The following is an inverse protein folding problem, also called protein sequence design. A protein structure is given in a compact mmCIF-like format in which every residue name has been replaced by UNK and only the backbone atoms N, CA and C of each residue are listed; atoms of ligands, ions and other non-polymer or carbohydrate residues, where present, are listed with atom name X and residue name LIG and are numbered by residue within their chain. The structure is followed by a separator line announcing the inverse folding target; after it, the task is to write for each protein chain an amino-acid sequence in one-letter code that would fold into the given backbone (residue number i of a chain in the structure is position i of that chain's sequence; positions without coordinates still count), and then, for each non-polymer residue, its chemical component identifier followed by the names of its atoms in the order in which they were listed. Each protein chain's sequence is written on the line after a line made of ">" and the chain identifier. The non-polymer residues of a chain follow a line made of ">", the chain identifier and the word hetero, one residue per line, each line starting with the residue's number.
data_IF_644626001235
#
_entry.id   IF_644626001235
#
_cell.length_a   1.000
_cell.length_b   1.000
_cell.length_c   1.000
_cell.angle_alpha   90.00
_cell.angle_beta   90.00
_cell.angle_gamma   90.00
#
_symmetry.space_group_name_H-M   'P 1'
#
loop_
_entity.id
_entity.type
_entity.pdbx_description
1 polymer ?
#
# COMPACT_ATOMS: atom_id res chain seq x y z
N UNK A 1 -5.59 -10.22 -16.41
CA UNK A 1 -5.16 -8.68 -16.22
C UNK A 1 -5.80 -7.87 -15.19
N UNK A 2 -5.17 -6.50 -15.38
CA UNK A 2 -5.91 -5.70 -14.55
C UNK A 2 -5.24 -3.97 -14.67
N UNK A 3 -6.05 -3.16 -14.54
CA UNK A 3 -5.76 -2.35 -15.01
C UNK A 3 -5.81 -1.23 -13.70
N UNK A 4 -4.91 -0.30 -12.48
CA UNK A 4 -5.11 0.15 -11.45
C UNK A 4 -4.12 1.46 -11.63
N UNK A 5 -4.72 2.42 -11.29
CA UNK A 5 -3.97 4.03 -11.36
C UNK A 5 -4.73 4.79 -10.19
N UNK A 6 -3.71 5.36 -9.80
CA UNK A 6 -3.53 5.95 -8.25
C UNK A 6 -2.37 7.35 -8.29
N UNK A 7 -2.83 8.23 -7.74
CA UNK A 7 -2.40 9.73 -7.87
C UNK A 7 -2.70 9.95 -6.94
N UNK A 8 -2.25 11.29 -6.38
CA UNK A 8 -2.96 12.51 -5.78
C UNK A 8 -3.74 13.44 -6.49
N UNK A 9 -4.50 13.94 -5.22
CA UNK A 9 -5.48 15.47 -5.93
C UNK A 9 -4.68 16.52 -6.03
N UNK A 10 -4.58 16.97 -7.17
CA UNK A 10 -4.11 17.80 -7.27
C UNK A 10 -4.75 19.46 -7.05
N UNK A 11 -4.96 19.63 -5.61
CA UNK A 11 -5.67 20.91 -5.01
C UNK A 11 -5.66 22.40 -5.64
N UNK A 12 -6.51 23.02 -5.99
CA UNK A 12 -6.81 24.60 -6.50
C UNK A 12 -5.41 25.13 -5.15
N UNK A 13 -5.12 25.99 -6.18
CA UNK A 13 -4.10 27.19 -5.65
C UNK A 13 -5.13 27.96 -4.95
N UNK A 14 -4.71 27.67 -3.39
CA UNK A 14 -5.27 28.76 -2.70
C UNK A 14 -4.53 29.97 -2.90
N UNK A 15 -4.94 31.30 -3.35
CA UNK A 15 -4.21 32.48 -2.99
C UNK A 15 -4.69 32.91 -1.41
N UNK A 16 -3.11 32.50 -0.97
CA UNK A 16 -3.12 33.49 0.40
C UNK A 16 -3.29 35.02 0.13
N UNK A 17 -3.70 35.91 0.62
CA UNK A 17 -3.82 37.15 0.14
C UNK A 17 -2.87 37.82 0.93
N UNK A 18 -2.54 37.29 2.18
CA UNK A 18 -1.54 37.91 2.96
C UNK A 18 0.03 37.83 2.48
N UNK A 19 0.39 36.89 1.51
CA UNK A 19 1.66 36.35 1.13
C UNK A 19 1.93 36.95 -0.29
N UNK A 20 2.65 37.87 -0.72
CA UNK A 20 3.25 38.21 -1.42
C UNK A 20 4.26 36.47 -2.48
N UNK A 21 4.01 35.49 -2.24
CA UNK A 21 4.60 34.44 -2.52
C UNK A 21 3.75 33.45 -2.40
N UNK A 22 2.94 33.36 -3.64
CA UNK A 22 2.13 31.72 -3.95
C UNK A 22 2.82 30.96 -3.55
N UNK A 23 1.84 30.68 -2.24
CA UNK A 23 2.53 29.42 -1.53
C UNK A 23 2.08 27.76 -2.35
N UNK A 24 3.04 27.42 -2.54
CA UNK A 24 2.54 26.27 -3.36
C UNK A 24 1.93 24.79 -2.77
N UNK A 25 0.51 24.85 -2.85
CA UNK A 25 0.09 24.12 -2.07
C UNK A 25 1.14 22.89 -1.87
N UNK A 26 0.97 22.19 -0.75
CA UNK A 26 1.91 20.67 -0.24
C UNK A 26 0.57 19.99 -1.72
N UNK A 27 0.96 19.48 -2.64
CA UNK A 27 0.56 18.71 -4.09
C UNK A 27 0.29 17.28 -3.03
N UNK A 28 0.56 16.45 -2.07
CA UNK A 28 0.37 15.36 -1.10
C UNK A 28 -1.04 15.39 -0.74
N UNK A 29 -2.23 16.11 -0.59
CA UNK A 29 -2.78 16.29 -0.07
C UNK A 29 -4.34 15.89 -0.49
N UNK A 30 -4.97 14.57 -0.51
CA UNK A 30 -5.30 13.59 -0.76
C UNK A 30 -5.11 13.01 -1.60
N UNK A 31 -5.92 11.79 -1.54
CA UNK A 31 -5.29 10.59 -2.85
C UNK A 31 -6.81 9.89 -3.69
N UNK A 32 -6.31 9.50 -4.58
CA UNK A 32 -7.40 8.52 -5.08
C UNK A 32 -6.50 7.00 -6.22
N UNK A 33 -7.80 6.25 -5.76
CA UNK A 33 -7.07 5.57 -6.65
C UNK A 33 -8.34 4.46 -7.17
N UNK A 34 -8.25 4.19 -8.90
CA UNK A 34 -8.95 3.72 -9.72
C UNK A 34 -9.00 2.37 -10.40
N UNK A 35 -9.79 1.43 -10.43
CA UNK A 35 -9.13 -0.21 -10.78
C UNK A 35 -10.46 -0.85 -11.30
N UNK A 36 -10.16 -0.93 -12.46
CA UNK A 36 -11.27 -2.06 -12.99
C UNK A 36 -11.70 -3.31 -12.24
N UNK A 37 -12.28 -3.99 -12.47
CA UNK A 37 -13.04 -4.81 -11.90
C UNK A 37 -13.33 -6.29 -12.42
N UNK A 38 -12.90 -6.49 -13.62
CA UNK A 38 -13.01 -7.88 -14.20
C UNK A 38 -11.83 -8.91 -13.57
N UNK A 39 -12.22 -9.64 -13.42
CA UNK A 39 -11.17 -11.58 -13.50
C UNK A 39 -11.23 -11.98 -15.13
N UNK A 40 -10.35 -12.28 -15.56
CA UNK A 40 -10.40 -12.88 -16.79
C UNK A 40 -9.46 -13.93 -16.62
N UNK A 41 -10.01 -15.68 -17.56
CA UNK A 41 -8.65 -16.26 -17.64
C UNK A 41 -8.75 -16.38 -18.90
N UNK A 42 -7.50 -17.45 -19.45
CA UNK A 42 -6.95 -17.60 -20.27
C UNK A 42 -7.55 -19.11 -20.81
N UNK A 43 -7.97 -18.91 -22.26
CA UNK A 43 -8.87 -20.27 -22.55
C UNK A 43 -8.02 -20.45 -24.16
N UNK A 44 -8.14 -22.06 -24.66
CA UNK A 44 -8.00 -22.09 -25.92
C UNK A 44 -8.29 -21.07 -26.63
N UNK A 45 -9.65 -20.63 -26.71
CA UNK A 45 -10.85 -20.14 -27.31
C UNK A 45 -10.33 -18.41 -27.24
N UNK A 46 -9.26 -18.34 -26.46
CA UNK A 46 -9.41 -16.62 -26.33
C UNK A 46 -9.42 -16.67 -24.55
N UNK A 47 -9.59 -15.37 -24.43
CA UNK A 47 -9.30 -14.94 -22.84
C UNK A 47 -10.99 -14.68 -22.82
N UNK A 48 -11.62 -14.89 -21.69
CA UNK A 48 -12.85 -15.15 -20.88
C UNK A 48 -13.05 -14.27 -19.65
N UNK A 49 -13.60 -13.70 -19.79
CA UNK A 49 -14.59 -13.27 -17.68
C UNK A 49 -15.04 -13.73 -17.27
N UNK A 50 -14.27 -14.53 -16.32
CA UNK A 50 -15.07 -14.84 -15.39
C UNK A 50 -15.65 -14.28 -13.67
N UNK A 51 -15.37 -13.34 -13.69
CA UNK A 51 -15.80 -12.37 -12.61
C UNK A 51 -15.99 -11.31 -12.99
N UNK A 52 -16.67 -10.42 -12.68
CA UNK A 52 -16.98 -9.12 -12.58
C UNK A 52 -17.15 -8.50 -11.10
N UNK A 53 -16.80 -7.26 -10.73
CA UNK A 53 -17.47 -6.82 -9.80
C UNK A 53 -16.32 -7.26 -9.00
N UNK A 54 -15.23 -7.06 -8.83
CA UNK A 54 -14.34 -8.19 -8.14
C UNK A 54 -13.30 -6.49 -7.22
N UNK A 55 -13.14 -7.15 -5.87
CA UNK A 55 -12.85 -6.32 -5.28
C UNK A 55 -10.65 -5.79 -5.48
N UNK A 56 -10.03 -5.23 -6.20
CA UNK A 56 -8.95 -4.87 -6.46
C UNK A 56 -8.07 -4.19 -5.59
N UNK A 57 -8.99 -2.99 -4.65
CA UNK A 57 -8.79 -2.55 -3.67
C UNK A 57 -8.99 -2.66 -2.74
N UNK A 58 -8.05 -2.87 -1.19
CA UNK A 58 -8.90 -3.59 -0.15
C UNK A 58 -8.39 -2.64 1.26
N UNK A 59 -9.02 -2.50 2.14
CA UNK A 59 -8.82 -1.99 3.17
C UNK A 59 -7.81 -2.46 4.33
N UNK A 60 -7.04 -2.13 4.72
CA UNK A 60 -5.93 -2.84 5.54
C UNK A 60 -6.10 -2.16 7.01
N UNK A 61 -6.47 -2.79 7.84
CA UNK A 61 -6.23 -2.27 9.10
C UNK A 61 -4.82 -2.35 10.12
N UNK A 62 -3.76 -1.49 10.71
CA UNK A 62 -2.55 -0.97 11.25
C UNK A 62 -3.04 -0.96 12.91
N UNK A 63 -3.15 -1.43 13.55
CA UNK A 63 -2.70 -1.66 15.10
C UNK A 63 -1.57 -1.95 15.76
N UNK A 64 -1.26 -0.98 16.56
CA UNK A 64 0.17 -0.58 17.24
C UNK A 64 -0.62 -1.24 18.68
N UNK A 65 -0.02 -2.27 19.24
CA UNK A 65 -0.42 -2.71 20.72
C UNK A 65 1.04 -2.07 21.66
N UNK A 66 0.26 -1.75 22.47
CA UNK A 66 1.10 -1.14 23.95
C UNK A 66 1.51 -2.15 24.93
N UNK A 67 2.54 -2.38 25.59
CA UNK A 67 3.15 -3.22 26.06
C UNK A 67 2.38 -3.33 27.91
N UNK A 68 1.77 -4.09 28.16
CA UNK A 68 1.52 -4.40 29.35
C UNK A 68 2.46 -4.69 30.64
N UNK A 69 2.48 -4.06 31.68
CA UNK A 69 3.58 -4.67 32.67
C UNK A 69 2.60 -5.06 34.37
N UNK A 70 3.17 -6.20 35.10
CA UNK A 70 2.61 -6.05 36.17
C UNK A 70 3.90 -6.50 37.01
N UNK A 71 3.89 -5.35 37.86
CA UNK A 71 4.76 -5.43 39.36
C UNK A 71 6.38 -5.46 38.32
N UNK A 72 6.20 -4.30 37.17
CA UNK A 72 7.36 -3.87 36.67
C UNK A 72 8.48 -4.95 35.51
N UNK A 73 7.71 -5.86 35.70
CA UNK A 73 7.93 -6.74 34.48
C UNK A 73 6.52 -6.95 33.38
N UNK A 74 7.05 -7.24 32.10
CA UNK A 74 6.50 -6.93 31.17
C UNK A 74 6.15 -8.33 31.27
N UNK A 75 4.48 -8.30 31.02
CA UNK A 75 3.98 -9.14 30.67
C UNK A 75 3.13 -9.89 29.56
N UNK A 76 2.81 -9.29 28.67
CA UNK A 76 1.76 -9.28 27.55
C UNK A 76 1.97 -8.11 26.65
N UNK A 77 0.64 -7.96 25.42
CA UNK A 77 0.20 -6.74 24.59
C UNK A 77 -1.00 -7.05 24.98
N UNK A 78 -1.99 -6.07 25.44
CA UNK A 78 -3.43 -6.43 25.46
C UNK A 78 -4.01 -5.75 25.33
N UNK A 79 -3.48 -3.90 24.85
CA UNK A 79 -4.32 -3.57 24.36
C UNK A 79 -4.05 -2.72 22.88
N UNK A 80 -4.70 -2.22 21.99
CA UNK A 80 -4.18 -1.51 21.12
C UNK A 80 -4.34 0.24 21.47
N UNK A 81 -2.85 0.56 21.59
CA UNK A 81 -3.12 2.16 21.53
C UNK A 81 -3.47 3.22 20.59
N UNK A 82 -3.15 2.47 19.48
CA UNK A 82 -3.21 3.22 18.11
C UNK A 82 -4.18 2.30 17.17
N UNK A 83 -4.82 2.93 16.54
CA UNK A 83 -5.60 2.86 15.33
C UNK A 83 -5.57 3.01 14.08
N UNK A 84 -4.91 3.01 12.88
CA UNK A 84 -4.87 3.40 11.69
C UNK A 84 -5.14 2.77 10.66
N UNK A 85 -5.29 3.10 9.01
CA UNK A 85 -5.90 2.10 8.04
C UNK A 85 -5.17 2.38 6.77
N UNK A 86 -4.47 1.42 6.06
CA UNK A 86 -3.98 2.05 4.67
C UNK A 86 -4.90 1.34 3.48
N UNK A 87 -4.75 1.46 2.19
CA UNK A 87 -5.20 1.15 1.21
C UNK A 87 -4.33 -0.11 0.44
N UNK A 88 -4.51 -0.90 0.14
CA UNK A 88 -3.67 -1.55 -0.98
C UNK A 88 -4.34 -2.39 -1.78
N UNK A 89 -3.74 -1.45 -3.25
CA UNK A 89 -4.45 -2.31 -4.51
C UNK A 89 -3.71 -3.08 -5.08
N UNK A 90 -3.96 -3.62 -5.99
CA UNK A 90 -3.50 -5.40 -6.98
C UNK A 90 -4.00 -5.38 -8.30
N UNK A 91 -2.58 -5.86 -8.84
CA UNK A 91 -2.76 -6.23 -9.77
C UNK A 91 -1.84 -7.50 -10.46
N UNK A 92 -3.09 -8.60 -11.25
CA UNK A 92 -1.51 -9.30 -11.63
C UNK A 92 -2.67 -10.64 -11.08
N UNK A 93 -1.38 -11.90 -10.40
CA UNK A 93 -2.52 -13.10 -9.88
C UNK A 93 -3.50 -12.78 -8.28
N UNK A 94 -4.62 -13.31 -8.79
CA UNK A 94 -5.70 -13.21 -7.81
C UNK A 94 -4.86 -13.95 -6.27
N UNK A 95 -4.52 -15.28 -6.51
CA UNK A 95 -3.99 -15.87 -5.91
C UNK A 95 -2.81 -15.74 -4.69
N UNK A 96 -1.91 -14.93 -5.60
CA UNK A 96 -1.20 -14.72 -5.13
C UNK A 96 -0.94 -12.97 -4.22
N UNK A 97 -1.91 -12.35 -4.69
CA UNK A 97 -2.37 -11.25 -4.28
C UNK A 97 -3.22 -11.04 -2.72
N UNK A 98 -3.82 -12.73 -2.93
CA UNK A 98 -4.73 -13.04 -1.39
C UNK A 98 -3.63 -13.47 -0.14
N UNK A 99 -2.76 -13.95 -0.90
CA UNK A 99 -1.64 -14.61 0.29
C UNK A 99 -0.53 -13.18 0.55
N UNK A 100 -0.42 -12.15 -0.16
CA UNK A 100 0.53 -10.97 0.05
C UNK A 100 -0.36 -9.64 0.59
N UNK A 101 -1.95 -9.95 0.22
CA UNK A 101 -2.28 -9.22 1.32
C UNK A 101 -2.93 -9.91 3.10
N UNK A 102 -3.21 -11.03 2.55
CA UNK A 102 -3.18 -11.68 3.90
C UNK A 102 -1.76 -11.37 5.35
N UNK A 103 -0.57 -11.50 4.56
CA UNK A 103 0.57 -11.44 5.12
C UNK A 103 0.52 -10.07 5.68
N UNK A 104 0.54 -9.19 5.28
CA UNK A 104 0.42 -7.47 5.18
C UNK A 104 -0.35 -7.28 6.12
N UNK A 105 -2.17 -7.78 5.94
CA UNK A 105 -3.15 -7.65 7.38
C UNK A 105 -2.17 -8.30 8.49
N UNK A 106 -1.39 -9.55 8.74
CA UNK A 106 -1.15 -10.06 9.42
C UNK A 106 0.10 -8.95 10.19
N UNK A 107 1.05 -8.77 9.50
CA UNK A 107 1.89 -7.85 9.78
C UNK A 107 1.76 -6.14 10.83
N UNK A 108 0.66 -5.77 10.40
CA UNK A 108 -0.01 -4.50 10.45
C UNK A 108 -0.60 -4.27 11.20
N UNK A 109 -1.46 -5.65 11.73
CA UNK A 109 -2.84 -5.77 12.56
C UNK A 109 -2.08 -6.26 13.84
N UNK A 110 -0.57 -6.66 13.87
CA UNK A 110 -0.30 -7.27 14.85
C UNK A 110 1.42 -6.41 15.43
N UNK A 111 1.32 -5.03 14.91
CA UNK A 111 2.73 -4.40 15.07
C UNK A 111 2.81 -3.73 16.83
N UNK A 112 4.17 -4.01 17.30
CA UNK A 112 4.40 -3.48 18.86
C UNK A 112 5.10 -2.78 19.07
N UNK A 113 4.74 -1.89 20.31
CA UNK A 113 5.98 -0.49 21.09
C UNK A 113 6.92 -1.72 21.75
N UNK A 114 7.90 -1.35 21.16
CA UNK A 114 9.06 -1.72 21.67
C UNK A 114 10.26 -0.45 22.59
N UNK A 115 11.55 -1.26 22.46
CA UNK A 115 12.53 -0.10 22.75
C UNK A 115 13.69 -0.51 22.12
N UNK A 116 14.35 0.32 22.19
CA UNK A 116 15.84 0.26 21.58
C UNK A 116 16.78 0.70 22.46
N UNK A 117 17.86 -0.31 23.06
CA UNK A 117 18.47 0.18 24.05
C UNK A 117 19.70 0.79 23.38
N UNK A 118 20.08 2.21 23.69
CA UNK A 118 20.83 2.87 23.18
C UNK A 118 21.48 4.01 24.24
N UNK A 119 22.38 5.20 24.31
CA UNK A 119 22.64 5.81 25.07
C UNK A 119 21.85 6.76 25.81
N UNK A 120 20.50 6.42 24.92
CA UNK A 120 18.84 6.98 25.72
C UNK A 120 18.00 5.62 24.98
N UNK A 121 17.21 5.36 25.99
CA UNK A 121 15.97 4.05 25.55
C UNK A 121 15.20 5.03 24.86
N UNK A 122 14.78 4.72 23.30
CA UNK A 122 13.55 5.07 22.42
C UNK A 122 12.87 3.94 22.41
N UNK A 123 11.78 4.41 22.70
CA UNK A 123 10.57 3.77 22.27
C UNK A 123 10.19 3.68 20.19
N UNK A 124 9.85 2.29 19.58
CA UNK A 124 10.10 2.01 18.34
C UNK A 124 8.86 0.68 18.46
N UNK A 125 8.31 0.97 17.17
CA UNK A 125 7.55 0.09 16.75
C UNK A 125 8.47 -1.27 16.14
N UNK A 126 7.71 -2.53 16.33
CA UNK A 126 8.38 -3.98 15.89
C UNK A 126 7.00 -4.67 14.90
N UNK A 127 7.55 -5.55 14.17
CA UNK A 127 7.01 -6.59 13.79
C UNK A 127 7.02 -7.44 14.63
N UNK A 128 5.56 -8.27 14.50
CA UNK A 128 5.84 -9.45 15.04
C UNK A 128 6.60 -10.38 14.68
N UNK A 129 7.45 -10.42 13.65
CA UNK A 129 8.10 -11.89 13.51
C UNK A 129 9.85 -10.96 13.38
N UNK A 130 9.75 -9.49 14.01
CA UNK A 130 11.13 -9.45 14.49
C UNK A 130 11.72 -10.51 15.57
N UNK A 131 13.14 -10.67 15.82
CA UNK A 131 13.51 -11.41 16.34
C UNK A 131 14.02 -10.73 17.60
N UNK A 132 13.82 -9.53 17.89
CA UNK A 132 14.29 -8.45 19.23
C UNK A 132 13.15 -8.05 19.82
N UNK A 133 12.11 -8.70 19.74
CA UNK A 133 10.64 -8.42 20.03
C UNK A 133 10.92 -8.92 22.16
N UNK A 134 9.58 -8.10 22.69
CA UNK A 134 9.50 -8.09 24.21
C UNK A 134 8.75 -9.86 24.18
N UNK A 135 8.11 -10.16 23.43
CA UNK A 135 7.93 -11.27 23.85
C UNK A 135 8.70 -12.53 22.99
N UNK A 136 9.32 -12.61 22.28
CA UNK A 136 10.78 -13.42 21.94
C UNK A 136 11.45 -13.92 23.10
N UNK A 137 11.93 -12.54 23.63
CA UNK A 137 13.15 -12.30 24.57
C UNK A 137 13.01 -12.67 26.00
N UNK A 138 11.69 -13.54 26.05
CA UNK A 138 10.54 -14.11 26.96
C UNK A 138 10.90 -12.82 28.86
N UNK A 139 10.25 -13.21 29.37
CA UNK A 139 10.33 -12.51 30.84
C UNK A 139 11.19 -11.95 31.51
N UNK A 140 12.25 -12.42 31.22
CA UNK A 140 13.83 -12.48 31.43
C UNK A 140 14.10 -10.71 31.54
N UNK A 141 13.84 -10.11 30.82
CA UNK A 141 14.02 -8.86 30.86
C UNK A 141 13.32 -7.79 31.50
N UNK A 142 14.06 -7.09 32.26
CA UNK A 142 12.98 -6.52 33.74
C UNK A 142 13.39 -5.11 32.79
N UNK A 143 11.90 -4.69 32.40
CA UNK A 143 11.63 -3.46 31.76
C UNK A 143 11.22 -2.59 33.16
N UNK A 144 11.44 -1.81 33.71
CA UNK A 144 10.33 -0.88 34.73
C UNK A 144 9.42 -0.22 33.77
N UNK A 145 7.95 -0.28 34.28
CA UNK A 145 6.93 0.69 33.74
C UNK A 145 7.32 1.82 33.35
N UNK A 146 8.74 2.55 34.28
CA UNK A 146 9.43 4.06 34.05
C UNK A 146 9.81 4.36 32.44
N UNK A 147 9.70 2.75 32.15
CA UNK A 147 11.01 2.93 30.79
C UNK A 147 9.92 3.34 29.34
N UNK A 148 8.76 3.45 29.47
CA UNK A 148 7.50 3.28 28.87
C UNK A 148 6.59 3.77 29.34
N UNK A 149 6.88 5.80 29.15
CA UNK A 149 6.09 6.72 29.45
C UNK A 149 5.22 6.87 28.40
N UNK A 150 3.59 6.51 28.35
CA UNK A 150 2.83 6.71 26.79
C UNK A 150 2.71 8.28 26.74
N UNK A 151 2.34 8.84 27.84
CA UNK A 151 2.34 10.59 26.90
C UNK A 151 3.01 11.08 27.14
N UNK A 152 4.69 10.40 26.85
CA UNK A 152 5.84 10.99 26.56
C UNK A 152 6.35 10.51 25.22
N UNK A 153 6.71 8.73 25.47
CA UNK A 153 7.48 8.32 24.44
C UNK A 153 6.56 7.55 23.33
N UNK A 154 5.18 7.30 23.25
CA UNK A 154 4.68 6.58 22.18
C UNK A 154 3.74 7.39 21.09
N UNK A 155 4.90 8.94 21.16
CA UNK A 155 4.26 9.70 20.10
C UNK A 155 5.31 9.51 18.97
N UNK A 156 4.84 9.80 18.00
CA UNK A 156 5.18 9.54 16.35
C UNK A 156 5.81 8.61 15.98
N UNK A 157 5.20 7.62 16.21
CA UNK A 157 6.18 6.13 16.54
C UNK A 157 5.45 5.24 15.05
N UNK A 158 4.56 5.93 14.65
CA UNK A 158 3.81 5.45 12.97
C UNK A 158 4.12 6.37 11.93
N UNK A 159 5.17 6.07 11.38
CA UNK A 159 5.90 6.50 9.89
C UNK A 159 4.86 6.15 8.66
N UNK A 160 4.60 6.86 7.37
CA UNK A 160 4.48 6.35 6.13
C UNK A 160 5.10 5.39 5.94
N UNK A 161 6.48 5.64 6.16
CA UNK A 161 7.51 5.02 5.89
C UNK A 161 7.94 3.39 6.63
N UNK A 162 7.66 3.79 7.49
CA UNK A 162 7.86 2.04 8.19
C UNK A 162 6.61 1.51 7.72
N UNK A 163 5.33 1.65 7.37
CA UNK A 163 4.32 1.21 7.10
C UNK A 163 4.89 0.58 5.63
N UNK A 164 5.08 1.34 4.86
CA UNK A 164 5.80 0.64 3.84
C UNK A 164 6.90 0.00 3.93
N UNK A 165 7.98 -0.25 4.62
CA UNK A 165 8.64 -1.05 5.09
C UNK A 165 8.15 -2.30 5.48
N UNK A 166 6.95 -2.19 6.24
CA UNK A 166 6.26 -3.52 6.58
C UNK A 166 5.66 -4.23 5.63
N UNK A 167 4.71 -3.23 4.89
CA UNK A 167 4.32 -3.79 3.20
C UNK A 167 5.51 -4.34 2.32
N UNK A 168 6.66 -4.19 2.15
CA UNK A 168 7.93 -4.36 1.51
C UNK A 168 8.23 -5.84 1.83
N UNK A 169 8.29 -5.86 3.67
CA UNK A 169 8.64 -7.14 3.99
C UNK A 169 7.74 -7.92 3.60
N UNK A 170 6.61 -8.01 3.98
CA UNK A 170 5.26 -8.95 4.02
C UNK A 170 4.76 -9.17 2.40
N UNK A 171 5.37 -8.28 1.79
CA UNK A 171 5.11 -8.64 -0.07
C UNK A 171 6.45 -10.09 -0.07
N UNK A 172 7.72 -9.19 0.35
CA UNK A 172 8.73 -10.84 0.19
C UNK A 172 8.66 -11.74 0.66
N UNK A 173 8.28 -11.74 2.08
CA UNK A 173 8.09 -12.97 2.55
C UNK A 173 6.60 -13.95 2.04
N UNK A 174 5.54 -13.43 1.44
CA UNK A 174 4.79 -14.15 0.45
C UNK A 174 5.25 -14.70 -0.45
N UNK A 175 6.22 -13.86 -1.25
CA UNK A 175 7.16 -14.57 -2.60
C UNK A 175 7.80 -15.75 -2.37
N UNK A 176 8.37 -15.61 -0.97
CA UNK A 176 9.68 -16.47 -0.11
C UNK A 176 9.04 -17.91 0.01
N UNK A 177 7.76 -17.33 0.49
CA UNK A 177 6.83 -18.52 1.05
C UNK A 177 6.61 -19.76 -0.31
N UNK A 178 6.55 -18.89 -1.54
CA UNK A 178 5.99 -19.63 -2.49
C UNK A 178 7.44 -20.41 -3.24
N UNK A 179 8.21 -19.60 -3.37
CA UNK A 179 9.82 -20.12 -3.63
C UNK A 179 9.92 -21.34 -3.10
N UNK A 180 9.40 -21.74 -2.04
CA UNK A 180 9.84 -22.92 -1.04
C UNK A 180 9.40 -24.40 -2.56
N UNK A 181 8.66 -23.80 -3.35
CA UNK A 181 8.28 -25.09 -3.78
C UNK A 181 9.01 -24.76 -5.48
N UNK A 182 10.02 -25.68 -6.32
CA UNK A 182 10.46 -25.47 -7.42
C UNK A 182 9.95 -24.77 -8.46
N UNK A 183 9.88 -24.22 -8.75
CA UNK A 183 8.80 -23.07 -9.62
C UNK A 183 9.79 -23.44 -11.39
N UNK A 184 8.61 -23.49 -12.32
CA UNK A 184 9.93 -23.64 -13.12
C UNK A 184 9.36 -21.57 -13.59
N UNK A 185 10.02 -21.17 -15.30
CA UNK A 185 9.19 -19.71 -15.37
C UNK A 185 8.08 -19.56 -15.55
N UNK A 186 7.14 -20.24 -16.13
CA UNK A 186 5.55 -20.79 -16.09
C UNK A 186 4.92 -19.96 -14.77
N UNK A 187 5.04 -21.29 -14.22
CA UNK A 187 4.87 -20.84 -12.61
C UNK A 187 5.08 -19.55 -12.04
N UNK A 188 6.75 -18.94 -12.31
CA UNK A 188 7.11 -17.77 -11.45
C UNK A 188 6.16 -16.92 -12.44
N UNK A 189 6.11 -16.66 -13.89
CA UNK A 189 5.12 -15.67 -14.55
C UNK A 189 3.88 -15.85 -13.63
N UNK A 190 3.46 -16.88 -14.12
CA UNK A 190 1.47 -16.93 -13.01
C UNK A 190 1.76 -15.99 -11.56
N UNK A 191 3.14 -15.52 -10.59
CA UNK A 191 2.94 -15.33 -9.32
C UNK A 191 2.87 -14.09 -9.69
N UNK A 192 3.14 -13.32 -10.81
CA UNK A 192 3.42 -11.86 -10.88
C UNK A 192 2.51 -11.17 -10.27
N UNK A 193 2.73 -9.88 -9.38
CA UNK A 193 1.18 -9.73 -8.91
C UNK A 193 2.20 -8.06 -8.61
N UNK A 194 1.85 -6.97 -8.73
CA UNK A 194 1.76 -5.79 -8.57
C UNK A 194 0.97 -5.35 -7.44
N UNK A 195 1.36 -4.56 -6.53
CA UNK A 195 1.02 -3.87 -5.89
C UNK A 195 0.97 -2.27 -5.47
N UNK A 196 -0.47 -1.45 -5.20
CA UNK A 196 -0.26 0.34 -4.36
C UNK A 196 -0.20 0.09 -3.18
N UNK A 197 0.09 0.49 -2.46
CA UNK A 197 -0.13 1.19 -1.10
C UNK A 197 -0.19 2.87 -0.95
N UNK A 198 -1.65 2.81 -0.32
CA UNK A 198 -1.95 4.38 -0.13
C UNK A 198 -1.90 4.53 1.42
N UNK A 199 -1.67 5.42 1.80
CA UNK A 199 -1.48 5.89 3.31
C UNK A 199 -1.09 7.17 3.70
N UNK A 200 -2.56 7.56 4.56
CA UNK A 200 -2.34 9.15 4.76
C UNK A 200 -1.17 8.98 6.23
N UNK A 201 -0.08 9.79 6.35
CA UNK A 201 1.05 9.26 7.55
C UNK A 201 0.40 10.02 8.62
N UNK A 202 0.64 9.28 9.74
CA UNK A 202 0.02 9.71 10.86
C UNK A 202 0.56 11.02 11.81
N UNK A 203 1.99 10.79 11.74
CA UNK A 203 2.70 11.61 11.83
C UNK A 203 2.78 13.24 11.44
N UNK A 204 2.94 12.94 9.75
CA UNK A 204 2.96 14.34 9.23
C UNK A 204 2.01 14.74 8.53
N UNK A 205 0.28 14.00 8.63
CA UNK A 205 -0.59 13.97 8.34
C UNK A 205 -0.70 14.66 6.72
N UNK A 206 -0.01 13.86 5.81
CA UNK A 206 0.58 13.86 4.55
C UNK A 206 0.13 12.69 3.76
N UNK A 207 -0.13 12.75 2.19
CA UNK A 207 -0.85 11.19 2.29
C UNK A 207 0.42 10.79 1.08
N UNK A 208 0.63 9.53 1.38
CA UNK A 208 2.05 8.77 0.25
C UNK A 208 1.19 7.54 -0.05
N UNK A 209 1.78 7.74 -1.24
CA UNK A 209 1.92 6.81 -2.34
C UNK A 209 3.03 5.85 -2.74
N UNK A 210 3.13 4.52 -2.37
CA UNK A 210 4.46 3.45 -2.85
C UNK A 210 3.65 2.46 -3.84
N UNK A 211 4.75 2.35 -4.54
CA UNK A 211 4.11 1.28 -5.57
C UNK A 211 5.72 0.32 -5.95
N UNK A 212 4.84 -1.26 -5.62
CA UNK A 212 5.98 -2.34 -5.38
C UNK A 212 5.69 -3.27 -6.78
N UNK A 213 6.58 -3.60 -7.61
CA UNK A 213 6.61 -4.33 -8.60
C UNK A 213 7.68 -5.84 -8.10
N UNK A 214 6.56 -6.31 -9.00
CA UNK A 214 7.38 -7.96 -8.89
C UNK A 214 8.38 -7.98 -9.89
N UNK A 215 9.58 -8.18 -9.40
CA UNK A 215 11.05 -8.46 -10.13
C UNK A 215 11.29 -9.98 -9.60
N UNK A 216 12.54 -10.69 -10.58
CA UNK A 216 13.02 -11.51 -10.29
C UNK A 216 14.39 -11.97 -10.86
N UNK A 217 15.28 -12.13 -10.18
CA UNK A 217 16.44 -12.81 -10.60
C UNK A 217 17.18 -13.68 -10.29
N UNK A 218 18.59 -14.62 -11.17
CA UNK A 218 18.90 -15.89 -11.37
C UNK A 218 20.06 -15.17 -10.32
N UNK A 219 20.21 -16.33 -9.11
CA UNK A 219 21.39 -16.64 -8.82
C UNK A 219 22.03 -18.09 -8.78
N UNK A 220 22.82 -18.12 -8.33
CA UNK A 220 23.65 -19.63 -7.91
C UNK A 220 22.76 -20.87 -7.20
N UNK A 221 21.84 -20.48 -6.63
CA UNK A 221 20.93 -21.04 -5.87
C UNK A 221 19.69 -20.89 -6.40
N UNK A 222 19.23 -20.64 -7.70
CA UNK A 222 18.15 -20.73 -8.12
C UNK A 222 17.73 -19.31 -8.82
N UNK A 223 16.25 -19.64 -8.61
CA UNK A 223 15.21 -17.76 -9.01
C UNK A 223 14.78 -17.11 -7.85
N UNK A 224 15.14 -16.57 -7.81
CA UNK A 224 14.20 -15.65 -6.26
C UNK A 224 13.40 -14.43 -6.84
N UNK A 225 12.15 -14.22 -6.43
CA UNK A 225 10.97 -13.52 -6.89
C UNK A 225 11.62 -12.60 -5.21
N UNK A 226 11.00 -11.02 -5.94
CA UNK A 226 11.15 -9.82 -4.75
C UNK A 226 10.10 -8.88 -5.59
N UNK A 227 10.03 -8.10 -4.68
CA UNK A 227 9.41 -6.54 -5.31
C UNK A 227 10.51 -5.59 -4.88
N UNK A 228 10.21 -4.63 -5.87
CA UNK A 228 11.01 -3.43 -5.74
C UNK A 228 10.14 -2.38 -5.70
N UNK A 229 10.47 -1.72 -4.58
CA UNK A 229 9.87 -0.44 -4.03
C UNK A 229 9.59 0.96 -4.89
N UNK A 230 9.05 1.49 -4.76
CA UNK A 230 8.89 3.17 -5.42
C UNK A 230 8.26 4.12 -5.06
N UNK A 231 8.93 5.36 -4.25
CA UNK A 231 7.94 6.05 -4.07
C UNK A 231 7.05 6.90 -5.08
N UNK A 232 6.00 7.46 -4.89
CA UNK A 232 5.47 8.02 -6.02
C UNK A 232 5.07 9.71 -6.11
N UNK A 233 6.42 10.56 -6.56
CA UNK A 233 6.24 12.15 -6.86
C UNK A 233 4.71 12.55 -6.68
N UNK A 234 4.75 13.84 -6.02
CA UNK A 234 2.99 14.08 -5.76
C UNK A 234 2.64 14.90 -7.36
N UNK A 235 3.85 14.35 -8.52
CA UNK A 235 3.24 14.63 -9.69
C UNK A 235 3.03 13.51 -10.89
N UNK A 236 3.36 12.74 -9.99
CA UNK A 236 3.30 11.56 -10.87
C UNK A 236 2.00 10.66 -10.76
N UNK A 237 2.02 9.30 -11.32
CA UNK A 237 0.90 8.71 -11.12
C UNK A 237 1.48 7.01 -10.72
N UNK A 238 0.95 6.17 -9.80
CA UNK A 238 1.54 4.94 -9.58
C UNK A 238 0.51 3.84 -10.91
N UNK A 239 0.94 3.12 -11.79
CA UNK A 239 0.19 2.67 -12.56
C UNK A 239 0.63 1.17 -12.35
N UNK A 240 -0.21 0.45 -12.22
CA UNK A 240 0.20 -1.04 -12.48
C UNK A 240 -1.07 -2.06 -13.24
N UNK A 241 -0.23 -3.32 -13.30
CA UNK A 241 -1.19 -4.02 -14.51
C UNK A 241 -0.69 -3.69 -15.83
N UNK A 242 -2.06 -3.10 -16.63
CA UNK A 242 -1.53 -2.81 -18.19
C UNK A 242 -1.20 -1.54 -18.07
N UNK A 243 0.19 -1.54 -17.48
CA UNK A 243 1.31 -0.38 -17.60
C UNK A 243 1.51 -0.02 -18.79
N UNK A 244 2.08 -1.39 -19.32
CA UNK A 244 2.70 -1.40 -20.51
C UNK A 244 2.17 -1.29 -21.58
N UNK A 245 0.21 -0.75 -21.80
CA UNK A 245 -0.21 -0.96 -22.96
C UNK A 245 -0.80 0.83 -22.51
N UNK A 246 -1.12 0.78 -21.75
CA UNK A 246 -2.45 2.55 -21.33
C UNK A 246 -0.99 3.40 -20.48
N UNK A 247 0.07 3.25 -20.08
CA UNK A 247 0.92 3.93 -19.12
C UNK A 247 1.08 4.94 -19.37
N UNK A 248 1.69 5.20 -20.92
CA UNK A 248 1.76 6.23 -21.88
C UNK A 248 1.68 7.23 -21.85
N UNK A 249 -0.12 7.13 -22.64
CA UNK A 249 -1.11 7.10 -22.60
C UNK A 249 -1.75 8.54 -21.07
N UNK A 250 -1.55 7.58 -20.79
CA UNK A 250 -2.68 7.77 -19.14
C UNK A 250 -1.69 9.24 -18.53
N UNK A 251 0.05 8.87 -18.28
CA UNK A 251 0.84 9.78 -18.11
C UNK A 251 1.04 11.06 -18.89
N UNK A 252 0.86 10.80 -20.30
CA UNK A 252 0.20 12.38 -21.25
C UNK A 252 -0.94 13.32 -20.72
N UNK A 253 -2.22 12.39 -20.51
CA UNK A 253 -3.26 12.39 -19.75
C UNK A 253 -3.06 13.87 -18.73
N UNK A 254 -2.57 12.87 -17.40
CA UNK A 254 -1.97 13.77 -16.51
C UNK A 254 -1.57 14.55 -16.33
N UNK A 255 -0.21 14.49 -17.03
CA UNK A 255 0.56 15.60 -17.28
C UNK A 255 -0.55 17.01 -18.53
N UNK A 256 -1.07 16.96 -19.27
CA UNK A 256 -2.09 18.02 -19.55
C UNK A 256 -3.02 18.25 -18.85
N UNK A 257 -3.70 17.78 -17.58
CA UNK A 257 -4.40 17.63 -16.76
C UNK A 257 -4.07 18.55 -15.50
N UNK A 258 -2.59 18.38 -15.55
CA UNK A 258 -2.06 19.26 -14.04
C UNK A 258 -2.59 20.76 -13.97
N UNK A 259 -2.32 21.34 -15.32
CA UNK A 259 -2.78 22.53 -15.61
C UNK A 259 -4.04 23.48 -15.56
N UNK A 260 -4.92 21.83 -15.03
CA UNK A 260 -6.34 22.14 -15.12
C UNK A 260 -7.40 21.98 -14.03
N UNK A 261 -8.26 22.33 -13.50
CA UNK A 261 -8.94 22.02 -12.26
C UNK A 261 -9.61 20.53 -12.07
N UNK A 262 -9.68 19.89 -12.82
CA UNK A 262 -10.16 18.72 -12.86
C UNK A 262 -8.99 17.76 -13.31
N UNK A 263 -8.13 17.22 -12.60
CA UNK A 263 -6.88 16.52 -12.74
C UNK A 263 -7.30 15.10 -12.78
N UNK A 264 -8.32 15.15 -11.32
CA UNK A 264 -8.74 13.21 -11.13
C UNK A 264 -9.89 12.85 -12.13
N UNK A 265 -10.78 13.95 -12.19
CA UNK A 265 -12.19 13.74 -13.37
C UNK A 265 -11.58 13.18 -14.84
N UNK A 266 -10.25 14.35 -15.36
CA UNK A 266 -9.73 13.72 -16.32
C UNK A 266 -9.04 12.57 -16.45
N UNK A 267 -8.17 11.96 -15.55
CA UNK A 267 -7.91 10.72 -15.31
C UNK A 267 -8.69 9.40 -15.36
N UNK A 268 -9.60 10.21 -14.59
CA UNK A 268 -11.08 9.13 -14.00
C UNK A 268 -11.57 8.61 -15.43
N UNK A 269 -11.95 10.38 -16.32
CA UNK A 269 -12.60 10.02 -17.95
C UNK A 269 -11.75 9.16 -18.89
N UNK A 270 -10.27 9.42 -19.34
CA UNK A 270 -9.86 8.90 -19.62
C UNK A 270 -9.58 7.50 -19.52
N UNK A 271 -9.30 6.91 -18.00
CA UNK A 271 -9.46 5.32 -17.70
C UNK A 271 -10.77 4.42 -18.01
N UNK A 272 -12.13 5.18 -17.73
CA UNK A 272 -13.18 4.55 -18.52
C UNK A 272 -12.87 4.39 -19.76
N UNK A 273 -12.42 5.50 -19.97
CA UNK A 273 -12.35 5.18 -21.76
C UNK A 273 -11.45 3.98 -22.35
N UNK A 274 -10.01 4.35 -21.67
CA UNK A 274 -9.65 2.85 -21.59
C UNK A 274 -10.04 1.33 -21.76
N UNK A 275 -10.87 1.14 -20.64
CA UNK A 275 -11.87 0.26 -20.51
C UNK A 275 -12.40 -0.19 -20.98
N UNK A 276 -13.59 1.35 -21.49
CA UNK A 276 -14.82 0.52 -22.64
C UNK A 276 -14.23 0.01 -23.85
N UNK A 277 -12.85 0.79 -24.27
CA UNK A 277 -12.58 0.09 -25.63
C UNK A 277 -11.72 -1.16 -25.78
N UNK A 278 -11.24 -1.40 -24.48
CA UNK A 278 -11.16 -3.13 -24.49
C UNK A 278 -11.53 -3.74 -25.07
N UNK A 279 -11.01 -4.56 -26.16
CA UNK A 279 -11.60 -5.61 -26.97
C UNK A 279 -10.71 -6.81 -26.28
N UNK A 280 -10.16 -6.90 -25.31
CA UNK A 280 -9.25 -8.58 -25.30
C UNK A 280 -9.94 -8.99 -23.64
N UNK A 281 -10.60 -8.47 -23.48
CA UNK A 281 -11.10 -9.08 -22.34
C UNK A 281 -10.49 -9.14 -21.08
N UNK A 282 -9.45 -8.10 -20.96
CA UNK A 282 -8.27 -8.52 -19.57
C UNK A 282 -8.69 -7.47 -18.53
N UNK A 283 -10.01 -5.79 -18.76
CA UNK A 283 -10.00 -5.24 -18.13
C UNK A 283 -11.44 -4.89 -18.55
N UNK A 284 -12.34 -4.37 -17.47
CA UNK A 284 -13.76 -4.26 -17.76
C UNK A 284 -14.20 -3.96 -16.67
N UNK A 285 -15.38 -3.10 -16.47
CA UNK A 285 -16.25 -2.43 -15.79
C UNK A 285 -16.91 -3.57 -14.63
N UNK A 286 -17.30 -2.57 -13.60
CA UNK A 286 -17.28 -1.39 -13.20
C UNK A 286 -15.72 -1.01 -13.07
N UNK A 287 -15.58 0.42 -12.69
CA UNK A 287 -14.69 1.18 -12.57
C UNK A 287 -14.58 1.33 -10.72
N UNK A 288 -13.94 0.53 -10.36
CA UNK A 288 -14.08 1.16 -8.36
C UNK A 288 -12.93 2.56 -8.19
N UNK A 289 -13.87 3.71 -7.96
CA UNK A 289 -12.70 4.77 -7.66
C UNK A 289 -12.98 4.83 -5.71
N UNK A 290 -11.62 5.07 -5.28
CA UNK A 290 -12.18 5.25 -4.00
C UNK A 290 -10.59 6.51 -3.93
N UNK A 291 -11.45 7.62 -3.67
CA UNK A 291 -10.73 8.94 -3.16
C UNK A 291 -10.41 8.75 -1.19
N UNK A 292 -9.60 9.46 -1.00
CA UNK A 292 -8.44 8.79 0.55
C UNK A 292 -8.95 10.67 0.44
N UNK A 293 -8.91 11.13 1.46
CA UNK A 293 -8.74 12.97 2.35
C UNK A 293 -8.67 13.11 3.42
N UNK A 294 -7.42 12.79 4.11
CA UNK A 294 -7.01 12.39 5.61
C UNK A 294 -7.91 11.16 5.90
N UNK A 295 -8.64 11.56 7.11
CA UNK A 295 -9.58 9.74 7.35
C UNK A 295 -11.24 10.16 6.84
N UNK A 296 -11.35 10.66 5.75
CA UNK A 296 -12.44 10.47 4.71
C UNK A 296 -12.18 10.25 3.37
N UNK A 297 -12.72 8.97 3.53
CA UNK A 297 -12.50 7.95 2.21
C UNK A 297 -14.53 7.94 1.70
N UNK A 298 -14.13 8.20 0.79
CA UNK A 298 -15.17 8.12 -0.32
C UNK A 298 -15.39 6.94 -1.29
N UNK A 299 -16.11 6.34 -2.11
CA UNK A 299 -16.00 4.69 -2.60
C UNK A 299 -17.64 5.37 -3.75
N UNK A 300 -17.08 5.25 -4.78
CA UNK A 300 -17.85 5.53 -5.72
C UNK A 300 -17.57 4.20 -7.24
N UNK A 301 -18.70 4.31 -8.45
CA UNK A 301 -18.46 3.26 -9.15
C UNK A 301 -19.06 3.79 -10.64
N UNK A 302 -17.84 3.52 -11.78
CA UNK A 302 -18.72 3.89 -13.05
C UNK A 302 -19.23 2.44 -13.66
N UNK A 303 -20.28 2.59 -14.19
CA UNK A 303 -20.83 1.12 -14.53
C UNK A 303 -20.95 0.88 -15.93
N UNK A 304 -20.87 2.41 -16.34
CA UNK A 304 -21.36 2.70 -17.68
C UNK A 304 -20.34 3.45 -18.70
#
# INVERSE_FOLDING_TARGET
>A
VTLIVAGYNQNKYVWDKDSDAAKIPDRRSGMFLLADSLISTETPSGRKALVSEFRKIVEVQIDIWEPHFIRETFNNYLKVYQSNKCFIAFAGSTLTAQHIINNISGHLSQLKIDFEEGINFKCVVRKPCDDNNLIRLGNSNQYGEDIFVPQKDYHNLLSAEFVSDVVEHSINKALDSKMQYVLDPTALAAMRTDIILAITCPIERRDYLYKYKFASKVTDNGVIAYCDKTFIEADELAIIGMESVYGSDINQVAKAALSTHNYKENITEFVAQCVREDETNEIGLPIAIKTIDGNRTTKEFIKE
#
